data_IF_554841001486
#
_entry.id   IF_554841001486
#
_cell.length_a   1.000
_cell.length_b   1.000
_cell.length_c   1.000
_cell.angle_alpha   90.00
_cell.angle_beta   90.00
_cell.angle_gamma   90.00
#
_symmetry.space_group_name_H-M   'P 1'
#
loop_
_entity.id
_entity.type
_entity.pdbx_description
1 polymer ?
#
# COMPACT_ATOMS: atom_id res chain seq x y z
N UNK A 1 16.08 -1.77 19.31
CA UNK A 1 16.53 -2.16 17.99
C UNK A 1 18.47 -2.31 17.88
N UNK A 2 18.63 -1.29 17.60
CA UNK A 2 20.31 -1.25 17.53
C UNK A 2 20.39 -2.00 18.92
N UNK A 3 20.39 -1.74 19.85
CA UNK A 3 21.32 -3.04 21.49
C UNK A 3 20.81 -4.25 21.18
N UNK A 4 19.66 -4.90 20.77
CA UNK A 4 19.04 -6.30 20.85
C UNK A 4 19.11 -6.66 19.76
N UNK A 5 20.31 -6.22 18.57
CA UNK A 5 20.22 -7.02 17.33
C UNK A 5 19.40 -7.31 16.39
N UNK A 6 18.11 -6.82 16.59
CA UNK A 6 16.84 -7.23 16.25
C UNK A 6 15.56 -6.54 15.87
N UNK A 7 14.68 -6.41 15.01
CA UNK A 7 13.26 -5.66 15.04
C UNK A 7 12.68 -5.63 13.56
N UNK A 8 11.91 -4.73 13.89
CA UNK A 8 11.15 -4.58 12.49
C UNK A 8 10.30 -3.20 13.01
N UNK A 9 10.39 -2.62 11.23
CA UNK A 9 9.79 -1.45 10.96
C UNK A 9 8.53 -0.95 10.00
N UNK A 10 7.93 -0.90 10.03
CA UNK A 10 7.23 -1.22 8.64
C UNK A 10 6.05 0.19 8.35
N UNK A 11 6.91 1.16 7.70
CA UNK A 11 6.06 2.94 7.08
C UNK A 11 4.76 2.03 6.43
N UNK A 12 3.62 2.73 6.97
CA UNK A 12 2.60 2.89 6.16
C UNK A 12 2.79 4.15 5.11
N UNK A 13 2.95 3.66 4.04
CA UNK A 13 2.97 5.01 3.10
C UNK A 13 2.03 4.73 1.92
N UNK A 14 1.83 5.18 0.80
CA UNK A 14 0.54 5.18 0.02
C UNK A 14 0.32 4.22 -1.87
N UNK A 15 -0.10 3.72 -2.20
CA UNK A 15 -0.24 4.06 -3.80
C UNK A 15 -0.11 4.98 -4.47
N UNK A 16 -0.04 6.41 -3.63
CA UNK A 16 0.18 7.41 -4.04
C UNK A 16 1.37 7.84 -4.23
N UNK A 17 2.21 7.36 -3.36
CA UNK A 17 3.94 7.82 -3.45
C UNK A 17 4.34 6.62 -4.75
N UNK A 18 3.54 6.02 -5.79
CA UNK A 18 4.25 5.33 -6.99
C UNK A 18 3.79 5.65 -8.27
N UNK A 19 1.94 6.63 -7.81
CA UNK A 19 1.40 6.79 -8.96
C UNK A 19 0.44 7.85 -8.35
N UNK A 20 1.08 9.00 -8.40
CA UNK A 20 0.27 9.94 -7.50
C UNK A 20 -1.32 10.21 -8.46
N UNK A 21 -1.88 11.16 -7.86
CA UNK A 21 -3.23 11.14 -7.83
C UNK A 21 -3.22 13.07 -8.57
N UNK A 22 -3.99 13.89 -9.41
CA UNK A 22 -4.62 14.81 -9.53
C UNK A 22 -5.07 15.37 -8.13
N UNK A 23 -4.82 16.48 -7.96
CA UNK A 23 -5.00 17.38 -6.83
C UNK A 23 -4.25 17.04 -5.25
N UNK A 24 -3.46 15.80 -5.53
CA UNK A 24 -2.85 15.33 -4.42
C UNK A 24 -1.48 15.29 -4.63
N UNK A 25 -0.66 16.38 -5.21
CA UNK A 25 0.63 16.50 -5.16
C UNK A 25 1.40 16.58 -3.99
N UNK A 26 1.02 17.09 -2.77
CA UNK A 26 1.54 17.65 -1.69
C UNK A 26 1.50 16.01 -1.03
N UNK A 27 0.49 15.86 -1.01
CA UNK A 27 0.05 14.13 -0.42
C UNK A 27 1.22 13.09 -0.58
N UNK A 28 1.38 12.82 -2.34
CA UNK A 28 2.18 12.16 -3.15
C UNK A 28 3.00 12.30 -2.47
N UNK A 29 4.07 13.74 -2.83
CA UNK A 29 5.64 14.12 -2.77
C UNK A 29 5.89 13.56 -1.05
N UNK A 30 4.98 13.72 0.20
CA UNK A 30 5.40 13.16 1.12
C UNK A 30 5.59 11.83 1.29
N UNK A 31 4.04 11.12 0.73
CA UNK A 31 4.49 9.82 0.74
C UNK A 31 5.37 8.95 -0.25
N UNK A 32 5.89 9.62 -1.23
CA UNK A 32 7.04 9.53 -1.96
C UNK A 32 8.46 9.47 -0.96
N UNK A 33 8.63 10.81 -0.85
CA UNK A 33 9.83 10.81 0.98
C UNK A 33 9.49 9.71 1.85
N UNK A 34 8.81 9.19 2.21
CA UNK A 34 8.61 8.55 3.33
C UNK A 34 9.51 7.35 2.25
N UNK A 35 9.03 6.31 1.25
CA UNK A 35 9.34 5.07 0.65
C UNK A 35 10.80 5.59 0.56
N UNK A 36 11.33 7.17 -0.06
CA UNK A 36 13.09 7.08 -0.10
C UNK A 36 13.54 6.73 1.98
N UNK A 37 13.43 7.15 2.55
CA UNK A 37 13.23 7.46 3.75
C UNK A 37 13.51 6.03 4.68
N UNK A 38 12.60 5.32 3.85
CA UNK A 38 12.50 3.64 4.18
C UNK A 38 13.35 2.94 3.72
N UNK A 39 14.17 3.22 2.52
CA UNK A 39 15.16 2.55 1.82
C UNK A 39 16.40 2.72 2.59
N UNK A 40 16.74 4.32 2.89
CA UNK A 40 18.07 4.40 3.28
C UNK A 40 17.79 3.49 5.02
N UNK A 41 16.85 3.60 5.70
CA UNK A 41 16.57 2.98 6.99
C UNK A 41 16.79 1.53 6.78
N UNK A 42 16.52 0.87 5.74
CA UNK A 42 16.82 -0.17 5.39
C UNK A 42 18.09 -1.10 5.36
N UNK A 43 19.03 -0.07 4.49
CA UNK A 43 20.30 -0.19 4.64
C UNK A 43 21.24 0.21 5.41
N UNK A 44 20.74 1.24 6.20
CA UNK A 44 21.53 1.68 7.24
C UNK A 44 21.58 0.86 8.48
N UNK A 45 20.15 -0.35 8.76
CA UNK A 45 19.91 -0.93 9.92
C UNK A 45 19.72 -2.36 9.39
N UNK A 46 20.38 -2.55 8.54
CA UNK A 46 20.72 -4.72 8.63
C UNK A 46 21.86 -4.63 8.88
N UNK A 47 22.67 -3.82 8.80
CA UNK A 47 23.70 -4.01 10.07
C UNK A 47 23.62 -4.65 11.70
N UNK A 48 22.53 -4.29 11.98
CA UNK A 48 21.65 -4.21 13.50
C UNK A 48 20.84 -5.29 13.33
N UNK A 49 20.39 -6.26 12.15
CA UNK A 49 19.85 -6.88 12.03
C UNK A 49 18.22 -6.79 12.19
N UNK A 50 18.13 -5.38 12.19
CA UNK A 50 16.87 -4.61 11.84
C UNK A 50 16.12 -4.22 10.56
N UNK A 51 15.40 -5.08 10.09
CA UNK A 51 14.48 -4.79 8.71
C UNK A 51 13.64 -3.71 8.76
N UNK A 52 13.16 -3.08 8.11
CA UNK A 52 12.59 -2.00 7.35
C UNK A 52 11.79 -1.98 5.92
N UNK A 53 10.90 -2.08 6.32
CA UNK A 53 9.42 -2.23 4.93
C UNK A 53 8.89 -1.20 4.66
N UNK A 54 8.13 -0.95 3.72
CA UNK A 54 6.78 -0.26 3.91
C UNK A 54 5.40 -1.48 3.07
N UNK A 55 4.39 -0.76 3.75
CA UNK A 55 3.00 -1.34 3.07
C UNK A 55 2.91 0.04 2.74
N UNK A 56 2.09 0.59 1.35
CA UNK A 56 1.30 0.89 0.44
C UNK A 56 -0.04 0.72 0.40
N UNK A 57 -1.39 0.83 1.24
CA UNK A 57 -2.16 1.20 1.04
C UNK A 57 -3.03 1.88 -0.24
N UNK A 58 -4.08 1.35 -0.61
CA UNK A 58 -4.86 1.93 -1.67
C UNK A 58 -5.49 2.67 -1.04
N UNK A 59 -7.09 3.16 -1.38
CA UNK A 59 -8.03 3.25 -1.30
C UNK A 59 -9.10 2.15 -0.05
N UNK A 60 -8.60 2.69 1.24
CA UNK A 60 -9.21 2.02 2.52
C UNK A 60 -9.89 2.79 3.37
N UNK A 61 -11.07 2.30 3.97
CA UNK A 61 -12.12 2.73 4.98
C UNK A 61 -11.10 3.49 5.92
N UNK A 62 -11.63 4.61 6.42
CA UNK A 62 -10.82 5.28 7.94
C UNK A 62 -11.97 5.94 8.07
N UNK A 63 -12.28 6.34 9.63
CA UNK A 63 -12.79 7.57 10.29
C UNK A 63 -12.60 9.05 8.98
N UNK A 64 -11.35 9.17 8.75
CA UNK A 64 -11.00 10.20 8.10
C UNK A 64 -11.92 10.76 6.53
N UNK A 65 -12.30 9.05 5.77
CA UNK A 65 -13.11 9.18 4.49
C UNK A 65 -14.18 8.73 4.64
N UNK A 66 -15.06 8.13 6.02
CA UNK A 66 -16.28 7.45 6.26
C UNK A 66 -16.96 8.55 5.65
N UNK A 67 -17.34 9.92 5.60
CA UNK A 67 -17.91 11.14 5.27
C UNK A 67 -18.08 10.80 3.90
N UNK A 68 -16.84 10.71 2.83
CA UNK A 68 -17.00 10.41 1.68
C UNK A 68 -17.58 9.51 1.27
N UNK A 69 -17.21 7.97 1.29
CA UNK A 69 -17.78 6.82 1.66
C UNK A 69 -19.32 6.79 1.80
N UNK A 70 -20.01 7.86 2.74
CA UNK A 70 -21.19 7.37 2.85
C UNK A 70 -22.43 8.10 1.58
N UNK A 71 -21.59 8.40 0.39
CA UNK A 71 -22.01 8.97 -0.73
C UNK A 71 -21.96 7.43 -1.29
N UNK A 72 -23.35 6.90 -1.37
CA UNK A 72 -23.03 5.61 -2.35
C UNK A 72 -22.83 5.83 -3.58
N UNK A 73 -23.02 6.69 -4.36
CA UNK A 73 -22.65 7.05 -5.93
C UNK A 73 -21.11 7.05 -5.99
N UNK A 74 -20.64 7.65 -4.87
CA UNK A 74 -19.10 8.58 -4.90
C UNK A 74 -18.19 6.53 -4.65
N UNK A 75 -18.89 6.20 -3.51
CA UNK A 75 -18.31 4.41 -3.24
C UNK A 75 -18.61 3.87 -4.44
N UNK A 76 -19.70 3.76 -4.76
CA UNK A 76 -19.68 2.52 -6.33
C UNK A 76 -18.50 2.90 -7.10
N UNK A 77 -18.50 4.23 -7.49
CA UNK A 77 -17.81 4.65 -8.60
C UNK A 77 -15.74 4.28 -8.08
N UNK A 78 -15.69 4.58 -6.92
CA UNK A 78 -14.20 4.04 -6.41
C UNK A 78 -14.19 2.53 -6.48
N UNK A 79 -14.86 1.88 -5.93
CA UNK A 79 -14.84 0.18 -6.17
C UNK A 79 -15.03 -0.18 -7.81
N UNK A 80 -16.23 0.67 -8.03
CA UNK A 80 -15.65 -0.01 -10.02
C UNK A 80 -14.06 -0.05 -10.46
N UNK A 81 -13.47 0.85 -9.46
CA UNK A 81 -12.40 1.22 -10.11
C UNK A 81 -10.99 0.06 -9.25
N UNK A 82 -11.49 -0.47 -8.42
CA UNK A 82 -10.36 -1.73 -7.93
C UNK A 82 -10.79 -3.16 -8.16
N UNK A 83 -10.14 -3.62 -8.99
CA UNK A 83 -10.19 -4.86 -9.25
C UNK A 83 -10.43 -6.48 -8.94
N UNK A 84 -10.42 -5.86 -7.22
CA UNK A 84 -11.24 -6.91 -6.36
C UNK A 84 -12.77 -6.46 -6.17
N UNK A 85 -13.16 -5.29 -6.45
CA UNK A 85 -14.90 -5.08 -6.48
C UNK A 85 -14.68 -3.93 -4.94
N UNK A 86 -14.28 -3.90 -4.69
CA UNK A 86 -14.24 -3.08 -3.02
C UNK A 86 -13.24 -2.57 -2.44
N UNK A 87 -13.55 -1.06 -1.76
CA UNK A 87 -12.93 -0.53 -0.94
C UNK A 87 -12.34 -1.62 0.29
N UNK A 88 -11.06 -1.65 0.62
CA UNK A 88 -10.35 -2.10 1.53
C UNK A 88 -10.82 -1.72 2.99
N UNK A 89 -10.41 -2.83 3.95
CA UNK A 89 -10.99 -1.78 5.33
C UNK A 89 -9.40 -2.48 6.33
N UNK A 90 -9.12 -1.09 7.50
CA UNK A 90 -8.15 -1.45 7.67
C UNK A 90 -7.41 -3.14 8.26
N UNK A 91 -8.31 -3.54 8.61
CA UNK A 91 -7.71 -4.89 8.71
C UNK A 91 -7.12 -5.63 7.57
N UNK A 92 -7.22 -5.64 6.48
CA UNK A 92 -7.00 -5.58 5.03
C UNK A 92 -5.78 -5.71 5.03
N UNK A 93 -4.98 -4.03 5.55
CA UNK A 93 -3.61 -3.61 5.98
C UNK A 93 -3.61 -4.06 6.78
N UNK A 94 -3.91 -4.24 8.45
CA UNK A 94 -3.29 -5.01 9.38
C UNK A 94 -3.06 -6.19 9.27
N UNK A 95 -3.82 -6.96 8.69
CA UNK A 95 -3.12 -8.68 8.70
C UNK A 95 -1.53 -8.67 7.80
N UNK A 96 -1.56 -7.45 6.82
CA UNK A 96 -0.40 -7.32 6.13
C UNK A 96 0.66 -7.12 6.82
N UNK A 97 0.45 -6.07 7.54
CA UNK A 97 2.00 -5.77 8.61
C UNK A 97 1.76 -6.62 9.62
N UNK A 98 1.07 -6.96 10.07
CA UNK A 98 1.23 -8.54 11.19
C UNK A 98 2.34 -9.36 10.55
N UNK A 99 2.17 -9.90 9.10
CA UNK A 99 2.86 -10.52 8.44
C UNK A 99 4.32 -10.17 8.04
N UNK A 100 4.05 -9.03 7.44
CA UNK A 100 5.56 -8.30 7.44
C UNK A 100 6.64 -7.67 8.79
N UNK A 101 6.02 -8.27 9.99
CA UNK A 101 6.66 -8.01 10.90
C UNK A 101 7.28 -9.57 11.40
N UNK A 102 6.63 -10.38 10.85
CA UNK A 102 6.70 -12.20 11.69
C UNK A 102 8.11 -12.44 10.66
N UNK A 103 8.58 -13.26 11.55
CA UNK A 103 9.79 -14.28 10.44
C UNK A 103 10.13 -14.92 9.49
N UNK A 104 8.15 -15.02 9.01
CA UNK A 104 7.58 -15.50 7.75
C UNK A 104 8.54 -14.40 6.54
N UNK A 105 8.55 -13.32 6.59
CA UNK A 105 9.45 -11.94 6.07
C UNK A 105 10.62 -12.06 6.47
N UNK A 106 11.91 -13.09 6.97
CA UNK A 106 13.13 -13.00 7.57
C UNK A 106 13.85 -12.39 6.49
N UNK A 107 13.68 -12.60 5.51
CA UNK A 107 14.92 -12.15 4.17
C UNK A 107 14.29 -10.83 3.56
N UNK A 108 12.99 -9.87 4.22
CA UNK A 108 12.86 -9.01 3.14
C UNK A 108 13.38 -8.02 3.89
N UNK A 109 13.91 -6.81 3.29
CA UNK A 109 14.19 -5.38 3.80
C UNK A 109 14.11 -4.67 2.74
N UNK A 110 13.94 -3.32 2.88
CA UNK A 110 13.82 -2.30 1.69
C UNK A 110 12.58 -2.33 0.68
N UNK A 111 11.94 -3.30 1.19
CA UNK A 111 10.62 -3.94 0.04
C UNK A 111 9.37 -2.76 0.27
N UNK A 112 8.22 -2.75 -0.52
CA UNK A 112 7.24 -2.34 -0.79
C UNK A 112 6.12 -3.29 -0.61
N UNK A 113 5.12 -3.54 -0.02
CA UNK A 113 4.00 -4.32 -0.23
C UNK A 113 2.98 -3.38 -1.13
N UNK A 114 2.18 -3.71 -1.90
CA UNK A 114 0.97 -2.79 -1.80
C UNK A 114 -0.37 -3.80 -1.69
N UNK A 115 -1.28 -2.70 -0.52
CA UNK A 115 -2.66 -3.96 -0.23
C UNK A 115 -3.77 -2.82 -1.08
N UNK A 116 -4.00 -2.67 -2.09
CA UNK A 116 -5.23 -1.66 -2.79
C UNK A 116 -6.10 -2.72 -4.03
N UNK A 117 -6.18 -3.75 -3.29
CA UNK A 117 -6.90 -4.63 -4.39
C UNK A 117 -6.50 -4.27 -5.78
N UNK A 118 -5.75 -3.93 -6.32
CA UNK A 118 -5.45 -3.65 -7.65
C UNK A 118 -5.71 -2.55 -8.37
N UNK A 119 -6.00 -2.05 -7.53
CA UNK A 119 -5.93 -0.40 -7.86
C UNK A 119 -5.40 -0.02 -8.64
N UNK A 120 -3.89 -0.19 -8.70
CA UNK A 120 -2.25 0.42 -9.12
C UNK A 120 -2.39 -0.32 -10.78
N UNK A 121 -3.22 -1.32 -10.83
CA UNK A 121 -3.37 -2.13 -12.53
C UNK A 121 -3.95 -1.69 -13.35
N UNK A 122 -5.20 -1.07 -12.99
CA UNK A 122 -5.90 -0.21 -13.53
C UNK A 122 -5.94 0.29 -15.28
N UNK A 123 -5.99 -0.62 -15.92
CA UNK A 123 -6.26 -0.38 -17.58
C UNK A 123 -6.73 0.86 -17.52
N UNK A 124 -6.16 1.95 -18.31
CA UNK A 124 -6.51 3.01 -18.22
C UNK A 124 -7.54 3.63 -19.69
N UNK A 125 -7.78 2.13 -19.83
CA UNK A 125 -8.76 2.16 -21.08
C UNK A 125 -9.68 0.69 -20.56
N UNK A 126 -11.28 0.83 -20.88
CA UNK A 126 -11.73 -0.15 -21.30
C UNK A 126 -11.52 -0.82 -22.33
N UNK A 127 -10.61 -1.92 -22.02
CA UNK A 127 -10.71 -3.51 -22.92
C UNK A 127 -12.06 -3.84 -22.88
N UNK A 128 -12.48 -4.27 -24.49
CA UNK A 128 -13.15 -5.35 -24.44
C UNK A 128 -13.29 -6.48 -23.72
N UNK A 129 -13.95 -6.41 -22.79
CA UNK A 129 -14.00 -8.31 -22.08
C UNK A 129 -13.24 -9.16 -23.04
N UNK A 130 -11.91 -9.49 -22.71
CA UNK A 130 -10.83 -10.62 -23.28
C UNK A 130 -11.86 -12.00 -22.94
N UNK A 131 -12.61 -12.88 -23.90
CA UNK A 131 -12.88 -13.91 -23.46
C UNK A 131 -11.77 -15.31 -23.44
N UNK A 132 -11.21 -15.03 -22.51
CA UNK A 132 -9.94 -15.86 -21.83
C UNK A 132 -10.02 -17.53 -22.35
N UNK A 133 -11.58 -18.14 -22.12
CA UNK A 133 -11.83 -19.19 -23.08
C UNK A 133 -10.90 -19.41 -24.02
N UNK A 134 -11.00 -18.42 -25.17
CA UNK A 134 -11.33 -18.21 -25.94
C UNK A 134 -8.98 -18.45 -26.51
N UNK A 135 -7.97 -18.16 -26.14
CA UNK A 135 -6.77 -18.69 -25.57
C UNK A 135 -6.03 -20.05 -25.52
#
# INVERSE_FOLDING_TARGET
MKKQHSGNMVIITSVNALSPLANQALYSAIKSAMESVMRSLAVTMAEYGVRVNSCAPGCIHSALNQHIFSQEQFRREKERGIPLGRIGNPEDVGDVVACMVSDAYRFMTGSTILVDGGELLRPKMKQPAVDCAKI
#
